data_IF_247970955983
#
_entry.id   IF_247970955983
#
_cell.length_a   1.000
_cell.length_b   1.000
_cell.length_c   1.000
_cell.angle_alpha   90.00
_cell.angle_beta   90.00
_cell.angle_gamma   90.00
#
_symmetry.space_group_name_H-M   'P 1'
#
loop_
_entity.id
_entity.type
_entity.pdbx_description
1 polymer ?
#
# COMPACT_ATOMS: atom_id res chain seq x y z
N UNK A 1 16.30 -18.85 -11.73
CA UNK A 1 16.10 -17.25 -11.33
C UNK A 1 16.08 -17.01 -10.50
N UNK A 2 17.25 -16.13 -9.76
CA UNK A 2 16.87 -16.21 -8.20
C UNK A 2 16.30 -14.63 -8.08
N UNK A 3 15.04 -14.72 -7.79
CA UNK A 3 13.78 -13.35 -7.29
C UNK A 3 14.78 -12.90 -5.96
N UNK A 4 15.50 -12.11 -6.19
CA UNK A 4 15.94 -10.73 -4.76
C UNK A 4 14.76 -10.56 -3.91
N UNK A 5 14.48 -11.76 -3.03
CA UNK A 5 12.97 -11.50 -2.43
C UNK A 5 13.44 -10.51 -1.48
N UNK A 6 14.72 -9.88 -0.56
CA UNK A 6 15.07 -8.91 0.32
C UNK A 6 14.49 -7.69 -0.60
N UNK A 7 15.12 -7.28 -1.73
CA UNK A 7 15.05 -6.02 -2.62
C UNK A 7 13.72 -5.76 -2.92
N UNK A 8 12.70 -6.78 -3.05
CA UNK A 8 11.23 -6.78 -3.45
C UNK A 8 10.89 -6.36 -2.06
N UNK A 9 11.05 -6.81 -0.69
CA UNK A 9 10.71 -6.49 0.28
C UNK A 9 10.80 -5.14 0.57
N UNK A 10 12.23 -4.56 0.51
CA UNK A 10 12.79 -3.59 0.58
C UNK A 10 11.76 -2.28 -0.04
N UNK A 11 11.87 -2.76 -1.11
CA UNK A 11 10.56 -1.84 -2.52
C UNK A 11 9.15 -1.76 -1.78
N UNK A 12 8.66 -3.01 -1.60
CA UNK A 12 7.38 -2.74 -1.06
C UNK A 12 7.23 -2.28 0.02
N UNK A 13 7.99 -2.24 1.29
CA UNK A 13 7.66 -1.17 2.38
C UNK A 13 8.05 0.21 2.09
N UNK A 14 8.57 0.47 1.52
CA UNK A 14 9.13 1.75 0.85
C UNK A 14 7.73 2.35 0.16
N UNK A 15 7.15 1.62 -0.15
CA UNK A 15 5.98 2.37 -1.63
C UNK A 15 4.51 2.16 -0.36
N UNK A 16 4.45 0.87 0.46
CA UNK A 16 3.54 1.43 1.92
C UNK A 16 3.29 2.60 2.60
N UNK A 17 4.93 3.05 2.57
CA UNK A 17 4.99 4.13 3.52
C UNK A 17 4.51 5.47 2.89
N UNK A 18 5.43 5.45 1.38
CA UNK A 18 4.60 6.47 0.28
C UNK A 18 3.17 6.65 0.51
N UNK A 19 2.36 5.46 0.45
CA UNK A 19 1.09 5.53 0.18
C UNK A 19 0.28 6.02 1.80
N UNK A 20 1.01 5.61 2.85
CA UNK A 20 0.45 5.70 4.23
C UNK A 20 0.80 7.27 4.09
N UNK A 21 1.43 7.94 3.81
CA UNK A 21 2.18 9.43 3.52
C UNK A 21 1.29 10.01 2.39
N UNK A 22 0.53 9.94 1.32
CA UNK A 22 0.07 10.49 0.69
C UNK A 22 -1.68 9.91 1.33
N UNK A 23 -1.90 8.82 2.16
CA UNK A 23 -2.88 8.65 2.82
C UNK A 23 -3.46 10.11 4.12
N UNK A 24 -2.40 10.02 4.27
CA UNK A 24 -2.32 11.12 5.42
C UNK A 24 -2.65 12.70 5.46
N UNK A 25 -1.99 12.78 3.74
CA UNK A 25 -1.87 14.15 3.36
C UNK A 25 -3.41 14.57 2.55
N UNK A 26 -3.86 13.34 1.91
CA UNK A 26 -5.54 13.59 1.64
C UNK A 26 -6.35 13.84 2.67
N UNK A 27 -6.11 13.15 3.74
CA UNK A 27 -6.75 13.60 4.91
C UNK A 27 -7.24 14.66 5.35
N UNK A 28 -6.14 15.29 5.44
CA UNK A 28 -6.03 16.71 5.76
C UNK A 28 -6.28 17.78 4.78
N UNK A 29 -6.34 17.30 3.57
CA UNK A 29 -6.42 18.33 1.98
C UNK A 29 -7.70 18.25 1.76
N UNK A 30 -8.84 17.51 2.55
CA UNK A 30 -10.60 17.83 2.44
C UNK A 30 -10.69 19.28 1.84
N UNK A 31 -11.66 19.55 0.66
CA UNK A 31 -12.07 21.10 0.23
C UNK A 31 -13.13 21.52 1.33
N UNK A 32 -12.46 22.94 1.73
CA UNK A 32 -13.59 23.11 2.58
C UNK A 32 -14.21 24.22 2.02
N UNK A 33 -15.42 24.90 1.74
CA UNK A 33 -16.07 25.97 0.91
C UNK A 33 -15.97 26.58 1.96
N UNK A 34 -15.09 27.57 1.88
CA UNK A 34 -15.64 29.36 2.57
C UNK A 34 -16.25 30.17 1.98
N UNK A 35 -17.34 30.99 2.34
CA UNK A 35 -17.98 31.63 1.58
C UNK A 35 -18.48 32.87 2.46
N UNK A 36 -17.86 34.39 2.18
CA UNK A 36 -18.91 35.64 2.54
C UNK A 36 -19.25 36.32 1.94
N UNK A 37 -19.04 36.26 0.45
CA UNK A 37 -19.26 37.15 -0.49
C UNK A 37 -19.32 36.71 -1.68
N UNK A 38 -20.17 35.62 -1.98
CA UNK A 38 -20.37 35.17 -3.43
C UNK A 38 -22.28 35.13 -4.36
N UNK A 39 -22.51 36.05 -5.01
CA UNK A 39 -24.30 35.68 -5.39
C UNK A 39 -24.35 34.31 -5.46
N UNK A 40 -25.40 34.08 -5.48
CA UNK A 40 -26.45 32.73 -5.33
C UNK A 40 -25.83 31.72 -6.35
N UNK A 41 -25.39 32.10 -7.71
CA UNK A 41 -25.14 31.83 -8.84
C UNK A 41 -23.50 30.96 -9.04
N UNK A 42 -22.62 31.75 -8.37
CA UNK A 42 -21.53 31.52 -8.07
C UNK A 42 -21.68 30.58 -6.50
N UNK A 43 -22.14 31.22 -5.81
CA UNK A 43 -22.23 30.00 -4.35
C UNK A 43 -22.50 28.46 -4.98
N UNK A 44 -23.81 28.81 -5.97
CA UNK A 44 -24.25 26.91 -6.09
C UNK A 44 -22.81 26.39 -6.87
N UNK A 45 -22.06 26.78 -8.00
CA UNK A 45 -20.79 26.10 -9.05
C UNK A 45 -20.06 25.74 -7.74
N UNK A 46 -19.97 26.91 -6.80
CA UNK A 46 -18.93 26.88 -6.19
C UNK A 46 -18.96 25.92 -5.18
N UNK A 47 -20.45 24.85 -4.79
CA UNK A 47 -20.74 23.89 -4.38
C UNK A 47 -20.80 22.63 -4.71
N UNK A 48 -20.90 22.94 -6.40
CA UNK A 48 -20.94 21.82 -7.37
C UNK A 48 -19.57 21.29 -7.35
N UNK A 49 -18.70 22.16 -7.41
CA UNK A 49 -17.40 22.01 -7.72
C UNK A 49 -16.23 21.29 -6.13
N UNK A 50 -17.01 21.60 -5.40
CA UNK A 50 -16.56 20.86 -4.23
C UNK A 50 -17.27 19.94 -3.38
N UNK A 51 -18.17 19.47 -3.84
CA UNK A 51 -18.66 18.15 -4.25
C UNK A 51 -18.20 17.13 -5.03
N UNK A 52 -17.42 17.93 -6.04
CA UNK A 52 -16.91 16.44 -7.13
C UNK A 52 -15.81 16.50 -6.51
N UNK A 53 -14.78 17.72 -5.91
CA UNK A 53 -13.18 17.58 -5.41
C UNK A 53 -13.82 16.57 -4.42
N UNK A 54 -14.89 16.66 -3.30
CA UNK A 54 -15.08 15.82 -2.21
C UNK A 54 -14.69 14.38 -2.57
N UNK A 55 -15.93 14.19 -3.98
CA UNK A 55 -15.80 12.67 -4.68
C UNK A 55 -14.76 12.27 -4.95
N UNK A 56 -14.03 12.95 -5.42
CA UNK A 56 -12.59 12.44 -6.08
C UNK A 56 -11.57 12.26 -4.95
N UNK A 57 -11.71 13.18 -3.75
CA UNK A 57 -10.88 13.24 -2.39
C UNK A 57 -11.10 11.80 -1.85
N UNK A 58 -12.42 11.05 -1.68
CA UNK A 58 -12.82 10.05 -0.59
C UNK A 58 -12.27 9.01 -1.87
N UNK A 59 -12.50 8.86 -3.25
CA UNK A 59 -12.17 7.62 -3.79
C UNK A 59 -10.49 7.33 -4.34
N UNK A 60 -9.74 8.80 -3.71
CA UNK A 60 -8.44 8.49 -4.03
C UNK A 60 -8.01 7.61 -2.53
N UNK A 61 -8.44 8.22 -1.67
CA UNK A 61 -8.33 7.92 -0.38
C UNK A 61 -8.60 6.11 -0.13
N UNK A 62 -9.91 5.70 -1.07
CA UNK A 62 -9.86 4.51 -0.66
C UNK A 62 -9.13 3.79 -1.61
N UNK A 63 -8.56 3.98 -2.96
CA UNK A 63 -7.85 3.48 -3.63
C UNK A 63 -6.30 3.40 -3.29
N UNK A 64 -5.62 4.74 -2.14
CA UNK A 64 -4.67 4.21 -1.43
C UNK A 64 -4.58 3.45 -0.79
N UNK A 65 -5.72 3.56 0.17
CA UNK A 65 -5.82 2.03 1.63
C UNK A 65 -5.84 1.10 1.16
N UNK A 66 -6.52 0.62 -0.43
CA UNK A 66 -6.80 -0.49 -0.90
C UNK A 66 -5.11 -1.13 -0.80
N UNK A 67 -4.41 0.13 -1.85
CA UNK A 67 -2.94 -0.69 -2.08
C UNK A 67 -2.43 -0.33 -1.06
N UNK A 68 -2.34 0.31 0.34
CA UNK A 68 -1.55 -0.41 1.36
C UNK A 68 -2.22 -2.05 1.71
N UNK A 69 -3.31 -2.39 1.83
CA UNK A 69 -3.13 -3.41 2.16
C UNK A 69 -2.94 -4.24 1.36
N UNK A 70 -2.90 -4.17 -0.21
CA UNK A 70 -2.06 -4.96 -1.33
C UNK A 70 -0.36 -5.59 -0.88
N UNK A 71 -0.02 -4.42 -0.80
CA UNK A 71 1.55 -4.23 0.14
C UNK A 71 1.22 -4.62 1.07
N UNK A 72 0.92 -4.67 2.07
CA UNK A 72 0.76 -5.51 3.06
C UNK A 72 0.73 -7.34 3.11
N UNK A 73 0.10 -7.43 2.02
CA UNK A 73 -0.42 -9.23 1.72
C UNK A 73 1.13 -9.37 1.59
N UNK A 74 1.11 -8.64 0.25
CA UNK A 74 2.59 -9.06 -1.27
C UNK A 74 3.73 -9.27 0.35
N UNK A 75 3.99 -8.04 1.35
CA UNK A 75 5.05 -8.38 2.18
C UNK A 75 5.06 -9.52 2.78
N UNK A 76 3.66 -9.93 3.78
CA UNK A 76 3.52 -11.63 4.20
C UNK A 76 3.69 -12.76 3.44
N UNK A 77 3.62 -12.47 1.93
CA UNK A 77 3.97 -13.60 0.97
C UNK A 77 5.11 -13.84 0.90
N UNK A 78 5.97 -12.50 1.29
CA UNK A 78 7.18 -12.66 0.21
C UNK A 78 7.82 -13.38 2.23
N UNK A 79 7.74 -12.89 3.05
CA UNK A 79 8.23 -13.71 4.46
C UNK A 79 7.86 -14.90 4.78
N UNK A 80 6.64 -15.58 3.82
CA UNK A 80 6.29 -16.60 4.05
C UNK A 80 6.73 -17.88 2.82
N UNK A 81 7.65 -17.16 1.77
CA UNK A 81 8.32 -17.75 0.95
C UNK A 81 9.90 -18.23 1.81
N UNK A 82 9.98 -17.10 2.06
CA UNK A 82 11.43 -16.85 2.93
C UNK A 82 11.47 -18.38 3.91
N UNK A 83 10.68 -18.05 4.51
CA UNK A 83 10.10 -19.34 5.83
C UNK A 83 10.38 -20.70 4.99
N UNK A 84 9.60 -21.30 3.93
CA UNK A 84 9.53 -22.32 3.39
C UNK A 84 10.70 -22.13 2.50
N UNK A 85 11.59 -21.41 2.05
CA UNK A 85 13.47 -21.52 1.22
C UNK A 85 13.67 -22.12 2.74
N UNK A 86 13.83 -21.39 4.04
CA UNK A 86 14.77 -21.64 5.05
C UNK A 86 14.29 -23.13 5.71
N UNK A 87 13.28 -23.29 5.93
CA UNK A 87 12.49 -25.16 6.04
C UNK A 87 13.65 -25.97 5.18
N UNK A 88 13.09 -25.63 3.61
CA UNK A 88 13.52 -26.94 2.44
C UNK A 88 14.60 -27.16 2.43
N UNK A 89 15.85 -26.11 2.84
CA UNK A 89 17.10 -25.85 3.10
C UNK A 89 17.79 -27.13 4.02
N UNK A 90 17.05 -26.63 4.98
CA UNK A 90 17.06 -27.52 6.30
C UNK A 90 16.96 -28.91 5.87
N UNK A 91 16.11 -29.49 5.70
CA UNK A 91 15.41 -30.72 5.64
C UNK A 91 16.38 -31.73 3.76
N UNK A 92 16.20 -30.67 3.43
CA UNK A 92 17.46 -31.37 2.26
C UNK A 92 18.95 -31.48 2.75
N UNK A 93 19.49 -30.62 3.74
CA UNK A 93 20.73 -30.93 4.46
C UNK A 93 20.90 -32.08 5.72
N UNK A 94 19.50 -32.81 5.59
CA UNK A 94 19.33 -33.52 6.40
C UNK A 94 19.51 -34.41 6.12
N UNK A 95 18.57 -34.81 4.90
CA UNK A 95 18.61 -35.91 3.94
C UNK A 95 20.16 -36.63 3.02
N UNK A 96 20.73 -35.23 3.07
CA UNK A 96 21.86 -35.47 2.78
C UNK A 96 23.11 -36.05 3.66
N UNK A 97 23.04 -35.82 4.71
CA UNK A 97 23.73 -36.12 5.75
C UNK A 97 23.56 -37.31 6.39
N UNK A 98 22.25 -37.79 5.95
CA UNK A 98 21.60 -38.81 6.62
C UNK A 98 22.25 -40.01 5.45
N UNK A 99 21.75 -39.58 4.14
CA UNK A 99 22.48 -40.39 2.85
C UNK A 99 24.07 -40.48 3.21
N UNK A 100 24.92 -39.87 3.50
CA UNK A 100 26.42 -40.01 3.35
C UNK A 100 26.99 -40.51 4.88
N UNK A 101 26.14 -41.40 5.81
CA UNK A 101 26.44 -42.04 7.23
C UNK A 101 25.96 -43.07 6.65
N UNK A 102 25.78 -43.83 5.80
CA UNK A 102 25.61 -45.38 5.09
C UNK A 102 26.16 -45.34 4.34
#
# INVERSE_FOLDING_TARGET
>A
MHIDTEKSLRTLQQLRDQLETFAADLRGSEPIVTSDMLGEGFADQARIIARQLNSIHQENLRRSLTLINATRKAEAQIHELVRQEAVNVHTLGAIDAEGAAR
#
